data_IF_939867352825
#
_entry.id   IF_939867352825
#
_cell.length_a   1.000
_cell.length_b   1.000
_cell.length_c   1.000
_cell.angle_alpha   90.00
_cell.angle_beta   90.00
_cell.angle_gamma   90.00
#
_symmetry.space_group_name_H-M   'P 1'
#
loop_
_entity.id
_entity.type
_entity.pdbx_description
1 polymer ?
#
# COMPACT_ATOMS: atom_id res chain seq x y z
N UNK A 1 -1.92 18.34 18.31
CA UNK A 1 -1.96 17.00 16.84
C UNK A 1 -1.65 17.74 15.88
N UNK A 2 -0.37 16.98 15.18
CA UNK A 2 -0.34 17.50 13.64
C UNK A 2 -0.75 16.72 12.83
N UNK A 3 -2.24 17.15 12.53
CA UNK A 3 -3.25 16.87 11.57
C UNK A 3 -2.63 16.95 9.92
N UNK A 4 -1.75 17.83 9.81
CA UNK A 4 -1.55 18.41 8.34
C UNK A 4 -0.76 16.99 7.82
N UNK A 5 0.60 16.53 8.66
CA UNK A 5 1.27 15.67 8.29
C UNK A 5 0.73 14.17 7.47
N UNK A 6 -0.50 13.89 8.28
CA UNK A 6 -1.04 13.00 7.27
C UNK A 6 -1.71 12.51 6.74
N UNK A 7 -2.60 13.92 6.55
CA UNK A 7 -3.64 14.00 5.55
C UNK A 7 -2.90 14.07 4.73
N UNK A 8 -1.60 15.01 4.42
CA UNK A 8 -0.74 15.37 3.57
C UNK A 8 -0.02 14.31 2.75
N UNK A 9 0.46 13.26 3.99
CA UNK A 9 0.98 11.80 3.60
C UNK A 9 0.36 11.03 2.55
N UNK A 10 -1.06 10.81 3.20
CA UNK A 10 -2.08 10.19 2.36
C UNK A 10 -2.66 10.70 1.18
N UNK A 11 -2.57 11.70 0.69
CA UNK A 11 -2.90 12.66 -0.23
C UNK A 11 -1.85 12.18 -1.29
N UNK A 12 -0.29 12.46 -0.72
CA UNK A 12 0.25 12.65 -1.63
C UNK A 12 0.90 11.02 -2.45
N UNK A 13 0.56 9.75 -1.42
CA UNK A 13 0.57 8.40 -1.47
C UNK A 13 -0.65 8.59 -2.52
N UNK A 14 -1.84 8.77 -2.75
CA UNK A 14 -3.07 8.48 -3.20
C UNK A 14 -2.38 9.06 -4.88
N UNK A 15 -1.71 10.37 -4.85
CA UNK A 15 -1.38 11.00 -6.03
C UNK A 15 -0.29 10.32 -6.45
N UNK A 16 0.54 9.48 -6.06
CA UNK A 16 1.79 8.61 -6.48
C UNK A 16 1.17 7.04 -7.02
N UNK A 17 -0.05 6.79 -6.51
CA UNK A 17 -0.65 5.87 -6.36
C UNK A 17 -1.02 6.11 -8.04
N UNK A 18 -2.20 7.04 -8.03
CA UNK A 18 -3.04 7.59 -9.59
C UNK A 18 -1.26 7.53 -10.54
N UNK A 19 -0.26 8.09 -10.30
CA UNK A 19 0.96 8.30 -11.62
C UNK A 19 1.30 7.18 -11.68
N UNK A 20 1.42 5.87 -10.88
CA UNK A 20 1.86 4.68 -11.35
C UNK A 20 0.47 3.91 -11.72
N UNK A 21 -0.80 4.11 -12.10
CA UNK A 21 -1.23 3.30 -12.50
C UNK A 21 -1.32 4.35 -13.99
N UNK A 22 -1.21 5.22 -14.13
CA UNK A 22 -1.25 6.03 -15.53
C UNK A 22 0.14 5.56 -16.14
N UNK A 23 1.39 5.66 -15.17
CA UNK A 23 1.78 4.51 -15.85
C UNK A 23 2.19 2.98 -16.52
N UNK A 24 1.56 2.85 -15.62
CA UNK A 24 0.96 1.44 -16.68
C UNK A 24 -0.08 1.24 -17.32
N UNK A 25 -1.26 2.57 -17.90
CA UNK A 25 -1.98 2.18 -18.36
C UNK A 25 -0.79 2.56 -20.04
N UNK A 26 0.38 2.97 -20.10
CA UNK A 26 1.10 3.43 -21.08
C UNK A 26 2.33 2.50 -21.35
N UNK A 27 2.78 1.60 -20.35
CA UNK A 27 3.70 0.35 -20.63
C UNK A 27 3.41 -0.96 -20.19
N UNK A 28 2.36 -0.92 -19.14
CA UNK A 28 1.45 -2.23 -18.84
C UNK A 28 2.53 -3.40 -18.48
N UNK A 29 3.46 -3.13 -17.66
CA UNK A 29 4.16 -3.85 -16.44
C UNK A 29 3.72 -4.24 -15.11
N UNK A 30 3.78 -5.29 -15.23
CA UNK A 30 2.69 -6.33 -14.03
C UNK A 30 3.23 -5.92 -12.52
N UNK A 31 4.47 -5.07 -12.16
CA UNK A 31 5.07 -4.43 -10.88
C UNK A 31 4.25 -2.89 -10.36
N UNK A 32 4.32 -2.41 -11.33
CA UNK A 32 3.45 -0.98 -11.45
C UNK A 32 1.61 -1.29 -10.92
N UNK A 33 1.17 -2.02 -11.20
CA UNK A 33 -0.03 -2.44 -10.64
C UNK A 33 -0.13 -2.55 -9.14
N UNK A 34 1.05 -3.75 -8.67
CA UNK A 34 1.68 -3.59 -7.43
C UNK A 34 1.64 -2.80 -6.58
N UNK A 35 2.65 -1.98 -7.04
CA UNK A 35 3.10 -0.24 -6.60
C UNK A 35 1.87 0.59 -6.04
N UNK A 36 1.02 0.58 -7.36
CA UNK A 36 0.19 0.97 -7.25
C UNK A 36 -1.02 0.90 -5.85
N UNK A 37 -1.21 -0.84 -5.43
CA UNK A 37 -1.68 -1.38 -4.68
C UNK A 37 -1.02 -1.08 -3.25
N UNK A 38 0.30 -1.01 -3.28
CA UNK A 38 0.50 -0.96 -2.23
C UNK A 38 0.90 0.75 -1.85
N UNK A 39 0.93 1.72 -3.13
CA UNK A 39 0.47 3.54 -2.53
C UNK A 39 -1.05 3.80 -1.94
N UNK A 40 -1.78 2.64 -2.30
CA UNK A 40 -3.23 3.02 -2.16
C UNK A 40 -3.36 2.50 -0.52
N UNK A 41 -2.31 1.53 -0.31
CA UNK A 41 -2.88 0.84 1.12
C UNK A 41 -1.97 1.99 2.18
N UNK A 42 -0.85 2.57 1.66
CA UNK A 42 -0.51 3.33 1.84
C UNK A 42 -1.19 4.49 2.46
N UNK A 43 -1.86 5.09 1.52
CA UNK A 43 -2.90 6.23 1.72
C UNK A 43 -4.17 5.62 2.27
N UNK A 44 -4.83 4.83 2.61
CA UNK A 44 -5.70 4.38 3.40
C UNK A 44 -4.74 4.37 4.95
N UNK A 45 -3.84 3.60 5.49
CA UNK A 45 -2.88 3.60 6.24
C UNK A 45 -3.17 5.19 7.06
N UNK A 46 -2.40 6.10 6.49
CA UNK A 46 -2.25 7.79 6.55
C UNK A 46 -3.15 8.38 7.12
N UNK A 47 -4.08 8.19 6.21
CA UNK A 47 -5.73 8.50 6.10
C UNK A 47 -6.56 7.74 7.73
N UNK A 48 -5.80 6.90 8.20
CA UNK A 48 -6.67 6.30 9.41
C UNK A 48 -5.91 6.49 10.24
N UNK A 49 -5.18 7.06 10.22
CA UNK A 49 -3.86 8.20 11.24
C UNK A 49 -4.45 9.77 11.50
N UNK A 50 -4.59 10.26 10.35
CA UNK A 50 -5.73 11.19 10.60
C UNK A 50 -6.70 11.17 11.24
N UNK A 51 -8.15 10.53 10.72
CA UNK A 51 -9.01 10.28 11.40
C UNK A 51 -9.41 9.85 12.65
N UNK A 52 -7.94 9.35 13.21
CA UNK A 52 -7.83 8.51 14.57
C UNK A 52 -7.15 9.93 15.37
N UNK A 53 -6.31 10.64 14.48
CA UNK A 53 -6.02 11.98 15.37
C UNK A 53 -7.54 13.02 15.47
N UNK A 54 -7.88 13.08 14.87
CA UNK A 54 -8.97 14.36 14.44
C UNK A 54 -9.81 13.88 15.16
N UNK A 55 -10.86 12.61 14.97
CA UNK A 55 -11.78 11.86 15.41
C UNK A 55 -12.01 11.06 16.70
N UNK A 56 -10.93 10.87 17.31
CA UNK A 56 -10.61 9.80 17.84
C UNK A 56 -10.48 8.51 17.58
N UNK A 57 -9.37 7.61 18.48
CA UNK A 57 -9.24 6.30 17.88
C UNK A 57 -10.62 5.40 18.53
N UNK A 58 -10.73 4.39 17.47
CA UNK A 58 -12.09 3.16 17.90
C UNK A 58 -10.65 1.77 17.44
N UNK A 59 -11.34 0.87 18.20
CA UNK A 59 -10.64 -0.47 17.81
C UNK A 59 -10.43 -0.71 16.45
N UNK A 60 -11.32 -0.56 14.98
CA UNK A 60 -11.82 -1.00 13.98
C UNK A 60 -10.78 -0.10 13.11
N UNK A 61 -10.57 1.27 13.51
CA UNK A 61 -9.62 1.81 12.84
C UNK A 61 -8.00 1.84 12.84
N UNK A 62 -8.00 1.26 14.25
CA UNK A 62 -6.36 1.03 14.71
C UNK A 62 -6.17 -0.64 14.17
N UNK A 63 -7.19 -1.28 14.42
CA UNK A 63 -6.89 -2.65 13.23
C UNK A 63 -6.40 -2.25 11.97
N UNK A 64 -7.41 -1.23 11.14
CA UNK A 64 -7.20 -0.63 9.45
C UNK A 64 -5.99 0.36 9.95
N UNK A 65 -5.28 0.92 10.54
CA UNK A 65 -4.00 1.41 10.45
C UNK A 65 -3.33 0.88 10.88
N UNK A 66 -3.44 -0.40 11.57
CA UNK A 66 -1.96 -1.50 11.60
C UNK A 66 -1.46 -2.69 10.33
N UNK A 67 -2.91 -3.24 9.82
CA UNK A 67 -2.99 -3.95 9.05
C UNK A 67 -2.87 -3.53 7.33
N UNK A 68 -3.28 -2.01 7.06
CA UNK A 68 -2.92 -1.25 5.82
C UNK A 68 -2.15 -0.75 5.92
N UNK A 69 -1.44 0.73 7.34
CA UNK A 69 0.13 1.19 7.20
C UNK A 69 1.42 0.29 7.31
N UNK A 70 1.50 -1.11 8.48
CA UNK A 70 2.65 -1.77 8.22
C UNK A 70 3.02 -3.22 7.65
N UNK A 71 1.58 -4.16 7.55
CA UNK A 71 1.77 -4.78 7.33
C UNK A 71 1.96 -4.97 5.53
N UNK A 72 0.22 -5.02 4.72
CA UNK A 72 -0.10 -4.56 3.49
C UNK A 72 1.10 -4.00 2.64
N UNK A 73 1.19 -2.43 3.02
CA UNK A 73 2.47 -1.36 2.32
C UNK A 73 3.27 -2.14 2.37
N UNK A 74 4.59 -2.37 3.61
CA UNK A 74 5.67 -3.24 3.49
C UNK A 74 5.99 -4.40 2.33
N UNK A 75 4.62 -5.36 2.36
CA UNK A 75 4.79 -6.38 1.69
C UNK A 75 4.32 -5.79 0.21
N UNK A 76 3.46 -5.09 -0.15
CA UNK A 76 2.77 -4.97 -1.65
C UNK A 76 4.14 -4.28 -2.10
N UNK A 77 5.00 -3.40 -1.14
CA UNK A 77 6.16 -2.21 -2.10
C UNK A 77 7.22 -3.41 -2.33
N UNK A 78 7.60 -4.36 -1.74
CA UNK A 78 8.51 -5.15 -1.72
C UNK A 78 7.68 -6.51 -2.61
N UNK A 79 7.09 -6.37 -3.22
CA UNK A 79 6.65 -7.17 -4.01
C UNK A 79 6.76 -6.72 -5.75
N UNK A 80 6.58 -5.50 -5.68
CA UNK A 80 6.89 -4.91 -7.19
C UNK A 80 8.38 -4.42 -6.63
N UNK A 81 8.81 -4.56 -6.15
CA UNK A 81 10.66 -4.20 -6.08
C UNK A 81 10.89 -5.96 -6.90
N UNK A 82 10.88 -7.60 -6.02
CA UNK A 82 10.89 -8.57 -6.36
C UNK A 82 10.29 -8.71 -8.20
N UNK A 83 9.25 -7.94 -8.47
CA UNK A 83 8.68 -8.40 -9.60
C UNK A 83 9.53 -7.09 -11.05
N UNK A 84 10.09 -6.25 -10.16
CA UNK A 84 11.04 -5.15 -10.97
C UNK A 84 12.45 -5.92 -10.92
N UNK A 85 13.25 -6.51 -10.26
CA UNK A 85 14.54 -7.15 -10.35
C UNK A 85 14.43 -8.76 -10.52
N UNK A 86 13.06 -9.32 -10.11
CA UNK A 86 13.12 -10.58 -10.67
C UNK A 86 12.49 -10.89 -11.67
N UNK A 87 13.15 -11.09 -13.28
CA UNK A 87 12.58 -11.24 -14.24
C UNK A 87 12.70 -13.03 -14.42
N UNK A 88 12.66 -13.47 -13.48
CA UNK A 88 12.69 -15.13 -13.40
C UNK A 88 10.55 -15.81 -12.91
N UNK A 89 10.97 -16.95 -12.90
CA UNK A 89 9.66 -17.91 -12.51
C UNK A 89 9.56 -18.06 -10.78
N UNK A 90 10.00 -17.01 -10.09
CA UNK A 90 10.30 -17.11 -8.41
C UNK A 90 9.77 -15.65 -8.78
N UNK A 91 9.37 -14.41 -9.02
CA UNK A 91 9.01 -13.08 -8.59
C UNK A 91 6.99 -13.68 -8.80
N UNK A 92 6.59 -14.52 -9.20
CA UNK A 92 5.15 -14.56 -9.10
C UNK A 92 4.83 -15.37 -8.02
N UNK A 93 5.61 -16.80 -7.83
CA UNK A 93 5.46 -16.83 -6.56
C UNK A 93 5.91 -16.33 -5.11
N UNK A 94 6.58 -15.26 -5.17
CA UNK A 94 6.56 -14.50 -4.30
C UNK A 94 5.58 -13.64 -4.08
N UNK A 95 4.89 -13.30 -5.12
CA UNK A 95 3.88 -12.28 -5.11
C UNK A 95 2.56 -13.44 -4.98
N UNK A 96 2.42 -14.85 -4.85
CA UNK A 96 1.28 -15.58 -4.58
C UNK A 96 1.58 -15.56 -3.17
N UNK A 97 2.72 -15.76 -2.63
CA UNK A 97 2.75 -15.62 -1.19
C UNK A 97 2.60 -14.58 -0.24
N UNK A 98 2.43 -13.44 -0.69
CA UNK A 98 2.24 -12.25 0.14
C UNK A 98 0.68 -12.01 -0.34
N UNK A 99 0.39 -12.40 -0.94
CA UNK A 99 -1.03 -12.33 -1.69
C UNK A 99 -1.82 -13.02 -0.02
N UNK A 100 -1.40 -14.60 -0.33
CA UNK A 100 -1.58 -15.69 0.53
C UNK A 100 -1.67 -15.09 2.40
N UNK A 101 0.09 -14.71 2.75
CA UNK A 101 0.06 -14.11 4.10
C UNK A 101 -0.82 -13.01 4.51
N UNK A 102 -0.93 -11.85 3.46
CA UNK A 102 -2.16 -10.79 3.74
C UNK A 102 -3.28 -11.22 3.88
N UNK A 103 -3.93 -12.50 3.09
CA UNK A 103 -5.15 -12.76 3.84
C UNK A 103 -5.06 -13.57 4.67
N UNK A 104 -4.40 -14.18 5.18
CA UNK A 104 -4.48 -15.21 6.43
C UNK A 104 -4.10 -14.16 7.63
N UNK A 105 -4.11 -12.72 7.82
CA UNK A 105 -3.17 -12.07 8.41
C UNK A 105 -4.55 -10.95 8.97
N UNK A 106 -5.60 -11.72 8.19
CA UNK A 106 -7.07 -10.61 8.76
C UNK A 106 -8.00 -11.58 9.71
#
# INVERSE_FOLDING_TARGET
MNLILPLASSLLSFLFAALVLDQWRLRRRPFQLVWAFGLSCYGVGAGSEFLGSAFGWNAGLYRTWYLFGAILVAAWLGLGTIYLLAKSRFGYFAGVTVMLGGLFSL
#
